data_IF_387966225220
#
_entry.id   IF_387966225220
#
_cell.length_a   1.000
_cell.length_b   1.000
_cell.length_c   1.000
_cell.angle_alpha   90.00
_cell.angle_beta   90.00
_cell.angle_gamma   90.00
#
_symmetry.space_group_name_H-M   'P 1'
#
loop_
_entity.id
_entity.type
_entity.pdbx_description
1 polymer ?
#
# COMPACT_ATOMS: atom_id res chain seq x y z
N UNK A 1 -33.49 -7.14 7.29
CA UNK A 1 -32.27 -7.55 6.85
C UNK A 1 -31.48 -8.74 7.63
N UNK A 2 -31.07 -9.57 6.96
CA UNK A 2 -29.96 -10.72 7.79
C UNK A 2 -28.76 -10.36 7.23
N UNK A 3 -28.32 -9.73 9.18
CA UNK A 3 -26.96 -9.50 8.89
C UNK A 3 -26.04 -10.36 8.10
N UNK A 4 -25.37 -10.50 7.22
CA UNK A 4 -24.20 -11.61 6.54
C UNK A 4 -23.43 -11.78 7.46
N UNK A 5 -23.02 -12.65 7.53
CA UNK A 5 -21.25 -13.09 8.04
C UNK A 5 -20.58 -12.25 8.02
N UNK A 6 -19.33 -11.52 8.97
CA UNK A 6 -18.79 -10.86 8.70
C UNK A 6 -17.84 -11.07 7.57
N UNK A 7 -17.40 -10.19 7.11
CA UNK A 7 -16.15 -10.67 5.95
C UNK A 7 -14.44 -10.43 6.69
N UNK A 8 -13.94 -11.60 6.59
CA UNK A 8 -12.35 -11.90 6.71
C UNK A 8 -11.38 -11.56 6.02
N UNK A 9 -10.94 -9.90 6.59
CA UNK A 9 -9.94 -9.74 5.59
C UNK A 9 -8.09 -9.51 6.00
N UNK A 10 -7.56 -10.00 5.39
CA UNK A 10 -6.19 -10.03 5.91
C UNK A 10 -5.39 -8.66 5.81
N UNK A 11 -4.82 -8.00 7.20
CA UNK A 11 -4.26 -6.78 6.30
C UNK A 11 -3.23 -7.04 7.74
N UNK A 12 -2.08 -5.80 8.17
CA UNK A 12 -1.18 -5.72 9.07
C UNK A 12 -1.80 -4.52 10.33
N UNK A 13 -1.53 -5.76 11.11
CA UNK A 13 -1.93 -5.02 12.56
C UNK A 13 -0.98 -4.87 13.62
N UNK A 14 0.28 -5.19 13.52
CA UNK A 14 1.30 -4.57 14.49
C UNK A 14 1.71 -3.50 15.00
N UNK A 15 1.83 -2.38 13.80
CA UNK A 15 2.39 -1.37 13.98
C UNK A 15 0.82 -0.71 13.22
N UNK A 16 0.41 0.29 14.11
CA UNK A 16 -0.11 1.73 13.50
C UNK A 16 0.23 2.19 12.10
N UNK A 17 -0.75 1.20 10.93
CA UNK A 17 -0.43 2.80 9.80
C UNK A 17 -2.06 2.68 9.10
N UNK A 18 -1.99 3.96 8.72
CA UNK A 18 -3.82 4.59 8.16
C UNK A 18 -3.74 3.23 7.03
N UNK A 19 -3.32 2.94 5.75
CA UNK A 19 -3.25 1.94 5.29
C UNK A 19 -4.16 0.83 5.17
N UNK A 20 -3.22 0.01 6.39
CA UNK A 20 -4.07 -1.13 7.48
C UNK A 20 -5.36 -0.96 7.80
N UNK A 21 -5.36 0.31 8.73
CA UNK A 21 -6.29 0.61 9.58
C UNK A 21 -7.76 1.11 8.74
N UNK A 22 -7.81 1.56 7.52
CA UNK A 22 -8.76 1.89 6.59
C UNK A 22 -9.18 0.17 6.02
N UNK A 23 -8.74 -0.39 6.04
CA UNK A 23 -9.68 -1.74 5.41
C UNK A 23 -11.01 -2.28 5.61
N UNK A 24 -11.00 -2.08 7.04
CA UNK A 24 -12.28 -2.50 7.50
C UNK A 24 -13.82 -1.47 7.22
N UNK A 25 -13.15 0.15 6.83
CA UNK A 25 -14.22 1.00 6.53
C UNK A 25 -14.44 0.82 4.91
N UNK A 26 -13.32 0.90 4.62
CA UNK A 26 -13.37 0.76 2.66
C UNK A 26 -14.37 -0.77 2.32
N UNK A 27 -13.95 -1.74 2.92
CA UNK A 27 -14.61 -2.75 2.53
C UNK A 27 -16.20 -3.22 3.17
N UNK A 28 -15.86 -2.55 4.61
CA UNK A 28 -17.48 -2.49 4.57
C UNK A 28 -18.42 -1.31 3.77
N UNK A 29 -17.88 -0.34 3.64
CA UNK A 29 -18.50 0.28 2.45
C UNK A 29 -19.01 -0.01 1.33
N UNK A 30 -18.04 -0.82 1.01
CA UNK A 30 -18.30 -1.29 -0.58
C UNK A 30 -19.51 -2.40 -0.72
N UNK A 31 -19.34 -3.67 0.74
CA UNK A 31 -19.64 -4.66 0.99
C UNK A 31 -21.23 -4.26 1.60
N UNK A 32 -21.05 -3.39 2.35
CA UNK A 32 -22.36 -3.41 3.40
C UNK A 32 -22.49 -4.54 4.43
N UNK A 33 -20.72 -5.04 4.45
CA UNK A 33 -20.83 -6.47 5.88
C UNK A 33 -19.87 -5.50 6.95
N UNK A 34 -20.06 -6.19 8.49
CA UNK A 34 -18.80 -6.14 9.13
C UNK A 34 -17.82 -6.53 8.71
N UNK A 35 -16.57 -6.15 9.09
CA UNK A 35 -14.89 -6.67 8.56
C UNK A 35 -14.52 -7.31 9.81
N UNK A 36 -13.80 -8.35 10.17
CA UNK A 36 -12.81 -8.89 11.71
C UNK A 36 -11.62 -9.01 10.45
N UNK A 37 -10.36 -8.54 11.50
CA UNK A 37 -9.21 -9.01 10.54
C UNK A 37 -8.76 -10.06 11.26
N UNK A 38 -8.32 -11.16 9.94
CA UNK A 38 -8.22 -11.94 9.77
C UNK A 38 -6.58 -12.52 9.80
N UNK A 39 -6.27 -13.28 10.63
CA UNK A 39 -4.32 -13.82 10.45
C UNK A 39 -4.33 -15.27 10.05
N UNK A 40 -5.49 -15.85 9.73
CA UNK A 40 -5.43 -17.26 9.47
C UNK A 40 -5.35 -17.46 7.78
N UNK A 41 -4.91 -18.56 7.44
CA UNK A 41 -4.64 -19.09 6.21
C UNK A 41 -5.57 -20.00 5.34
N UNK A 42 -6.50 -20.35 6.53
CA UNK A 42 -7.55 -21.75 6.45
C UNK A 42 -9.00 -21.71 5.62
N UNK A 43 -8.93 -20.21 5.49
CA UNK A 43 -10.83 -19.66 4.67
C UNK A 43 -10.17 -18.65 3.70
N UNK A 44 -11.14 -18.53 2.91
CA UNK A 44 -11.37 -17.55 1.75
C UNK A 44 -11.36 -16.41 2.75
N UNK A 45 -10.09 -15.16 1.93
CA UNK A 45 -10.19 -13.74 2.92
C UNK A 45 -9.78 -13.18 1.59
N UNK A 46 -10.22 -11.79 1.44
CA UNK A 46 -9.61 -10.53 0.62
C UNK A 46 -8.39 -9.82 1.23
N UNK A 47 -7.68 -9.76 0.11
CA UNK A 47 -6.55 -9.17 0.33
C UNK A 47 -6.62 -7.45 -0.20
N UNK A 48 -6.95 -6.42 0.86
CA UNK A 48 -7.19 -5.29 -0.29
C UNK A 48 -6.03 -3.73 0.02
N UNK A 49 -6.55 -3.39 1.21
CA UNK A 49 -5.05 -2.31 0.99
C UNK A 49 -3.89 -2.41 1.42
N UNK A 50 -2.58 -2.14 1.14
CA UNK A 50 -1.60 -2.47 1.92
C UNK A 50 -1.00 -2.78 0.94
N UNK A 51 0.26 -3.40 1.47
CA UNK A 51 1.35 -4.27 1.05
C UNK A 51 1.51 -6.05 1.44
N UNK A 52 0.48 -6.43 1.58
CA UNK A 52 0.48 -7.39 2.54
C UNK A 52 0.68 -9.05 1.03
N UNK A 53 0.84 -8.80 -0.17
CA UNK A 53 1.25 -9.53 -0.89
C UNK A 53 2.18 -11.31 -0.61
N UNK A 54 2.97 -10.49 0.39
CA UNK A 54 3.88 -11.88 0.92
C UNK A 54 3.33 -12.84 2.03
N UNK A 55 1.79 -12.49 2.12
CA UNK A 55 0.72 -13.24 3.19
C UNK A 55 -0.23 -14.04 2.68
N UNK A 56 -0.38 -13.52 0.87
CA UNK A 56 -1.64 -14.16 0.05
C UNK A 56 -1.12 -15.75 0.19
N UNK A 57 -2.10 -16.26 0.13
CA UNK A 57 -2.44 -18.02 0.41
C UNK A 57 -3.23 -18.59 -1.34
N UNK A 58 -3.20 -19.75 -1.73
CA UNK A 58 -3.74 -20.13 -2.12
C UNK A 58 -5.51 -19.73 -2.17
N UNK A 59 -6.29 -19.57 -0.83
CA UNK A 59 -7.41 -19.28 -0.91
C UNK A 59 -7.46 -17.38 -0.46
N UNK A 60 -6.66 -16.81 -1.30
CA UNK A 60 -6.28 -15.04 -1.11
C UNK A 60 -7.30 -15.09 -2.19
N UNK A 61 -8.17 -13.81 -2.26
CA UNK A 61 -8.81 -13.07 -3.11
C UNK A 61 -8.06 -11.79 -3.01
N UNK A 62 -7.54 -11.34 -4.38
CA UNK A 62 -6.19 -10.08 -3.88
C UNK A 62 -6.89 -9.12 -4.70
N UNK A 63 -7.59 -8.32 -3.62
CA UNK A 63 -8.30 -7.16 -4.37
C UNK A 63 -7.74 -5.63 -4.37
N UNK A 64 -6.24 -5.25 -4.89
CA UNK A 64 -5.61 -3.89 -5.01
C UNK A 64 -4.44 -3.83 -4.06
N UNK A 65 -4.36 -4.91 -3.13
CA UNK A 65 -3.12 -4.97 -2.37
C UNK A 65 -1.68 -5.26 -3.71
N UNK A 66 -0.55 -4.51 -2.52
CA UNK A 66 0.82 -4.80 -3.52
C UNK A 66 2.10 -5.45 -2.70
N UNK A 67 3.24 -5.61 -3.30
CA UNK A 67 4.36 -6.36 -2.91
C UNK A 67 5.04 -5.12 -2.17
N UNK A 68 5.38 -5.19 -0.63
CA UNK A 68 6.26 -3.97 -0.12
C UNK A 68 7.29 -4.01 -0.45
N UNK A 69 8.19 -4.67 -0.42
CA UNK A 69 9.71 -4.99 -1.05
C UNK A 69 10.00 -6.65 -1.87
N UNK A 70 10.60 -6.63 -3.15
CA UNK A 70 11.17 -7.76 -3.92
C UNK A 70 11.20 -8.75 -2.86
N UNK A 71 12.61 -8.32 -2.24
CA UNK A 71 13.00 -9.75 -1.23
C UNK A 71 12.39 -10.41 -0.58
N UNK A 72 10.58 -9.82 0.12
CA UNK A 72 9.83 -10.56 0.93
C UNK A 72 9.00 -11.65 0.03
N UNK A 73 9.34 -11.74 -0.99
CA UNK A 73 8.71 -13.13 -2.02
C UNK A 73 6.93 -12.09 -2.16
N UNK A 74 6.24 -13.24 -2.89
CA UNK A 74 5.18 -13.36 -2.94
C UNK A 74 4.49 -14.37 -2.36
N UNK A 75 3.58 -14.46 -1.91
CA UNK A 75 2.64 -15.76 -1.09
C UNK A 75 1.94 -16.54 -2.47
N UNK A 76 1.52 -17.93 -2.34
CA UNK A 76 0.86 -18.45 -3.58
C UNK A 76 -0.84 -18.50 -3.22
N UNK A 77 -0.77 -17.61 -4.27
CA UNK A 77 -2.27 -17.40 -5.21
C UNK A 77 -2.20 -17.65 -6.32
N UNK A 78 -3.42 -18.66 -6.40
CA UNK A 78 -3.90 -18.53 -8.28
C UNK A 78 -4.19 -17.39 -8.79
N UNK A 79 -3.60 -17.45 -10.24
CA UNK A 79 -3.96 -16.09 -11.34
C UNK A 79 -5.36 -15.94 -11.22
N UNK A 80 -6.55 -16.99 -10.83
CA UNK A 80 -8.17 -16.31 -10.67
C UNK A 80 -8.18 -16.10 -9.69
N UNK A 81 -7.80 -15.66 -8.78
CA UNK A 81 -8.16 -15.23 -7.60
C UNK A 81 -7.08 -13.51 -7.28
N UNK A 82 -6.80 -13.31 -8.44
CA UNK A 82 -6.24 -12.01 -8.86
C UNK A 82 -6.89 -11.09 -9.44
N UNK A 83 -7.82 -10.14 -9.18
CA UNK A 83 -9.06 -9.19 -8.92
C UNK A 83 -8.48 -8.08 -9.75
N UNK A 84 -7.60 -7.33 -8.83
CA UNK A 84 -7.14 -5.75 -8.50
C UNK A 84 -5.35 -5.92 -8.37
N UNK A 85 -4.03 -5.11 -8.94
CA UNK A 85 -3.48 -4.91 -8.43
C UNK A 85 -3.27 -3.11 -8.19
N UNK A 86 -2.32 -3.53 -6.52
CA UNK A 86 -1.95 -1.88 -6.66
C UNK A 86 -0.91 -1.10 -7.60
N UNK A 87 -0.66 -1.59 -8.27
CA UNK A 87 -0.24 -1.10 -9.62
C UNK A 87 0.77 -1.93 -10.42
N UNK A 88 1.78 -1.79 -11.49
CA UNK A 88 2.24 -1.96 -12.28
C UNK A 88 3.89 -2.95 -11.57
N UNK A 89 4.65 -2.25 -10.93
CA UNK A 89 5.43 -2.94 -10.03
C UNK A 89 5.23 -4.34 -9.20
N UNK A 90 3.70 -4.67 -8.70
CA UNK A 90 3.10 -5.70 -7.99
C UNK A 90 3.00 -6.88 -9.12
N UNK A 91 1.98 -6.50 -10.45
CA UNK A 91 2.00 -7.02 -11.19
C UNK A 91 3.10 -7.52 -12.04
N UNK A 92 4.67 -6.78 -12.39
CA UNK A 92 5.66 -7.47 -12.37
C UNK A 92 6.25 -8.43 -11.62
N UNK A 93 6.10 -8.08 -10.21
CA UNK A 93 6.42 -8.72 -9.05
C UNK A 93 5.97 -10.47 -9.68
N UNK A 94 4.32 -10.48 -9.46
CA UNK A 94 3.87 -11.94 -9.46
C UNK A 94 4.04 -12.81 -10.92
N UNK A 95 4.60 -11.83 -12.32
CA UNK A 95 4.66 -12.22 -12.99
C UNK A 95 6.48 -12.93 -13.08
N UNK A 96 6.87 -12.62 -12.48
CA UNK A 96 8.36 -13.10 -12.09
C UNK A 96 8.53 -13.97 -11.09
N UNK A 97 7.37 -14.39 -9.82
CA UNK A 97 7.39 -15.26 -9.12
C UNK A 97 6.30 -16.29 -9.68
N UNK A 98 6.45 -16.28 -11.25
CA UNK A 98 5.85 -17.64 -11.84
C UNK A 98 4.07 -17.31 -11.71
N UNK A 99 3.44 -16.25 -11.55
CA UNK A 99 2.12 -16.47 -11.49
C UNK A 99 2.14 -15.83 -12.39
N UNK A 100 1.13 -16.32 -13.50
CA UNK A 100 0.76 -15.43 -14.69
C UNK A 100 -0.70 -15.21 -14.96
N UNK A 101 -0.57 -13.73 -14.01
CA UNK A 101 -1.70 -12.61 -13.95
C UNK A 101 -2.16 -11.25 -15.63
N UNK A 102 -3.36 -12.25 -15.93
CA UNK A 102 -3.73 -11.53 -17.29
C UNK A 102 -3.45 -9.88 -16.96
N UNK A 103 -4.71 -9.17 -17.78
CA UNK A 103 -5.18 -7.57 -17.70
C UNK A 103 -5.71 -7.51 -16.75
N UNK A 104 -5.43 -7.28 -15.33
CA UNK A 104 -6.52 -6.76 -14.30
C UNK A 104 -6.17 -5.47 -13.95
N UNK A 105 -7.28 -5.13 -13.42
CA UNK A 105 -7.16 -3.28 -13.09
C UNK A 105 -6.36 -3.11 -12.20
N UNK A 106 -5.63 -1.83 -12.31
CA UNK A 106 -4.85 -1.76 -11.14
C UNK A 106 -4.40 -0.15 -10.50
N UNK A 107 -4.81 0.00 -9.25
CA UNK A 107 -5.27 0.57 -8.33
C UNK A 107 -4.92 0.20 -7.06
N UNK A 108 -4.97 0.81 -6.00
CA UNK A 108 -5.13 1.03 -4.18
C UNK A 108 -6.68 1.46 -3.98
N UNK A 109 -7.56 0.48 -3.41
CA UNK A 109 -8.73 0.52 -3.21
C UNK A 109 -8.86 1.71 -1.91
N UNK A 110 -7.62 1.93 -0.94
CA UNK A 110 -7.43 3.19 -0.43
C UNK A 110 -8.37 4.71 -1.18
N UNK A 111 -7.94 4.91 -2.44
CA UNK A 111 -8.31 5.89 -3.49
C UNK A 111 -9.40 6.47 -3.05
N UNK A 112 -10.32 4.74 -3.08
CA UNK A 112 -11.82 5.10 -3.03
C UNK A 112 -12.37 5.25 -1.58
N UNK A 113 -11.32 6.13 -0.59
CA UNK A 113 -11.80 6.11 0.85
C UNK A 113 -12.48 7.71 0.62
N UNK A 114 -11.87 8.80 -0.20
CA UNK A 114 -12.47 10.08 0.37
C UNK A 114 -14.16 10.28 -0.40
N UNK A 115 -14.45 9.13 -1.51
CA UNK A 115 -15.92 9.17 -1.58
C UNK A 115 -16.89 8.10 -1.05
N UNK A 116 -16.19 6.82 -0.52
CA UNK A 116 -17.22 5.91 0.13
C UNK A 116 -17.59 6.42 1.28
N UNK A 117 -16.36 7.30 2.17
CA UNK A 117 -16.38 8.17 3.67
C UNK A 117 -16.56 9.02 3.76
N UNK A 118 -16.96 10.30 2.21
CA UNK A 118 -17.36 11.50 2.25
C UNK A 118 -16.10 12.04 3.01
N UNK A 119 -14.99 11.74 2.77
CA UNK A 119 -13.71 13.08 3.47
C UNK A 119 -13.48 13.78 2.34
N UNK A 120 -14.59 14.87 2.71
CA UNK A 120 -13.96 16.12 2.32
C UNK A 120 -12.31 16.85 2.10
N UNK A 121 -11.97 16.93 0.74
CA UNK A 121 -10.59 17.43 0.97
C UNK A 121 -10.22 19.15 1.46
N UNK A 122 -9.35 18.63 2.22
CA UNK A 122 -8.88 20.04 3.10
C UNK A 122 -8.23 20.86 1.73
N UNK A 123 -8.67 21.98 1.75
CA UNK A 123 -7.46 22.86 0.80
C UNK A 123 -6.51 23.70 1.85
N UNK A 124 -6.38 23.45 2.09
CA UNK A 124 -5.33 23.85 3.38
C UNK A 124 -4.34 23.38 2.40
N UNK A 125 -3.53 24.86 1.82
CA UNK A 125 -1.90 24.62 0.80
C UNK A 125 -0.70 24.15 2.13
N UNK A 126 -1.48 23.44 3.56
CA UNK A 126 0.01 23.01 4.32
C UNK A 126 0.01 21.64 3.76
N UNK A 127 0.54 20.83 3.15
CA UNK A 127 0.89 19.45 3.41
C UNK A 127 1.04 18.63 4.63
N UNK A 128 -0.21 17.98 4.89
CA UNK A 128 -0.43 16.76 5.98
C UNK A 128 0.54 15.55 5.94
N UNK A 129 1.50 15.44 6.04
CA UNK A 129 2.18 14.11 5.99
C UNK A 129 1.14 13.48 6.93
N UNK A 130 0.64 12.23 6.62
CA UNK A 130 -0.11 11.58 7.69
C UNK A 130 0.88 10.77 7.90
N UNK A 131 1.44 10.32 8.99
CA UNK A 131 2.36 9.38 9.98
C UNK A 131 1.72 8.24 10.33
N UNK A 132 2.44 7.20 10.31
CA UNK A 132 2.54 5.60 11.00
C UNK A 132 3.58 6.39 11.68
N UNK A 133 3.69 5.62 13.28
CA UNK A 133 4.49 5.72 14.38
C UNK A 133 5.53 5.34 13.58
N UNK A 134 5.80 4.42 12.89
CA UNK A 134 6.92 4.33 11.87
C UNK A 134 7.35 4.89 11.00
N UNK A 135 6.61 5.74 10.77
CA UNK A 135 6.96 6.80 9.24
C UNK A 135 7.62 7.77 9.86
N UNK A 136 7.38 8.37 11.03
CA UNK A 136 7.48 9.44 11.57
C UNK A 136 9.19 9.39 12.23
N UNK A 137 9.63 8.17 13.12
CA UNK A 137 10.97 8.26 12.97
C UNK A 137 11.72 8.05 11.88
N UNK A 138 11.52 6.93 11.12
CA UNK A 138 11.84 7.14 9.58
C UNK A 138 12.19 8.27 8.94
N UNK A 139 11.33 9.06 8.73
CA UNK A 139 11.13 10.54 8.21
C UNK A 139 11.87 10.82 9.11
N UNK A 140 12.07 11.43 10.17
CA UNK A 140 12.62 11.65 10.62
C UNK A 140 14.20 11.68 10.48
N UNK A 141 14.89 9.97 10.80
CA UNK A 141 16.21 10.31 10.19
C UNK A 141 16.51 10.66 8.62
N UNK A 142 15.49 10.46 7.94
CA UNK A 142 15.47 10.69 6.18
C UNK A 142 15.89 12.52 5.94
N UNK A 143 14.99 13.14 6.87
CA UNK A 143 14.82 14.58 6.84
C UNK A 143 16.61 14.90 7.36
N UNK A 144 17.07 14.68 8.56
CA UNK A 144 18.19 14.91 8.89
C UNK A 144 19.29 14.44 8.48
N UNK A 145 19.20 13.21 7.51
CA UNK A 145 20.11 12.50 6.89
C UNK A 145 20.34 14.07 5.47
N UNK A 146 19.25 14.34 5.32
CA UNK A 146 19.14 15.60 4.04
C UNK A 146 19.80 16.67 4.23
N UNK A 147 19.43 16.88 5.58
CA UNK A 147 20.27 18.53 6.22
C UNK A 147 21.71 18.31 6.30
N UNK A 148 22.04 17.12 6.61
CA UNK A 148 23.68 17.12 6.31
C UNK A 148 24.28 16.61 4.80
N UNK A 149 22.92 16.65 3.99
CA UNK A 149 23.75 16.37 2.63
C UNK A 149 23.15 18.10 1.94
N UNK A 150 23.56 18.80 2.58
CA UNK A 150 23.50 20.24 1.88
C UNK A 150 24.30 20.27 0.42
N UNK A 151 23.68 20.06 -0.57
CA UNK A 151 23.70 20.47 -1.68
C UNK A 151 25.03 21.43 -2.15
N UNK A 152 26.21 20.89 -2.44
CA UNK A 152 27.18 22.36 -2.61
C UNK A 152 26.61 23.11 -3.44
N UNK A 153 26.43 24.04 -3.34
CA UNK A 153 25.68 25.13 -4.46
C UNK A 153 26.67 24.95 -5.59
N UNK A 154 25.44 25.16 -6.39
CA UNK A 154 26.51 25.04 -7.89
C UNK A 154 26.79 26.59 -8.37
N UNK A 155 26.81 27.22 -7.29
CA UNK A 155 27.88 28.90 -7.71
C UNK A 155 28.98 29.26 -7.67
N UNK A 156 29.85 28.07 -7.05
CA UNK A 156 31.25 27.85 -6.94
C UNK A 156 32.26 27.80 -8.59
N UNK A 157 31.48 26.57 -9.72
CA UNK A 157 32.12 26.39 -10.72
C UNK A 157 32.33 27.12 -11.96
N UNK A 158 32.06 28.50 -11.72
CA UNK A 158 33.04 29.44 -12.83
C UNK A 158 33.20 30.37 -12.79
N UNK A 159 35.05 30.13 -12.43
CA UNK A 159 35.40 31.08 -12.81
C UNK A 159 37.01 30.77 -12.50
N UNK A 160 37.20 29.90 -13.73
CA UNK A 160 39.06 29.83 -14.16
C UNK A 160 39.50 30.26 -15.27
N UNK A 161 39.19 31.06 -15.56
CA UNK A 161 39.89 31.99 -17.04
C UNK A 161 41.56 31.94 -16.80
N UNK A 162 41.80 30.90 -17.99
CA UNK A 162 42.85 30.86 -18.46
C UNK A 162 43.45 32.47 -18.86
N UNK A 163 44.24 32.70 -17.96
CA UNK A 163 45.44 33.94 -18.52
C UNK A 163 46.65 33.20 -18.88
N UNK A 164 46.74 33.41 -20.06
CA UNK A 164 48.47 32.85 -20.85
C UNK A 164 48.73 32.81 -22.39
#
# INVERSE_FOLDING_TARGET
MSAGRAIRVAYFLRIPNVGDRINPSIVTAVTGRAVKCFAGQHEPHPLAIGSVMASATALSQVWGTGVMHPDLGIGTVPATNVHALRGRLSHSAMRQAGTMVGDVPLGDPGYLAPGLLGIKRSVSPKFRVVRSELDAAALGDLLKASERRSIPSVAQQGTARTSG
#
